data_IF_139776203213
#
_entry.id   IF_139776203213
#
_cell.length_a   1.000
_cell.length_b   1.000
_cell.length_c   1.000
_cell.angle_alpha   90.00
_cell.angle_beta   90.00
_cell.angle_gamma   90.00
#
_symmetry.space_group_name_H-M   'P 1'
#
loop_
_entity.id
_entity.type
_entity.pdbx_description
1 polymer ?
#
# COMPACT_ATOMS: atom_id res chain seq x y z
N UNK A 1 -7.64 -3.84 -36.51
CA UNK A 1 -6.57 -5.03 -36.30
C UNK A 1 -6.37 -5.73 -35.02
N UNK A 2 -6.51 -6.79 -35.05
CA UNK A 2 -7.50 -7.45 -33.94
C UNK A 2 -6.22 -8.34 -32.69
N UNK A 3 -6.80 -7.98 -31.21
CA UNK A 3 -6.14 -8.26 -29.97
C UNK A 3 -5.46 -10.26 -30.47
N UNK A 4 -6.02 -10.41 -31.52
CA UNK A 4 -5.73 -11.98 -31.56
C UNK A 4 -4.12 -12.20 -32.01
N UNK A 5 -3.80 -11.10 -32.61
CA UNK A 5 -2.49 -11.06 -33.53
C UNK A 5 -1.41 -10.37 -31.95
N UNK A 6 -2.01 -9.73 -31.05
CA UNK A 6 -0.93 -9.17 -30.17
C UNK A 6 -0.70 -10.43 -29.10
N UNK A 7 -1.94 -11.25 -28.99
CA UNK A 7 -2.00 -12.86 -28.03
C UNK A 7 -0.97 -13.36 -29.07
N UNK A 8 -0.82 -13.82 -29.85
CA UNK A 8 0.20 -14.92 -31.01
C UNK A 8 1.61 -14.33 -30.92
N UNK A 9 1.50 -12.85 -30.66
CA UNK A 9 2.89 -12.31 -30.83
C UNK A 9 3.62 -12.13 -28.99
N UNK A 10 2.87 -12.15 -28.01
CA UNK A 10 3.03 -12.45 -26.76
C UNK A 10 3.53 -13.98 -26.37
N UNK A 11 2.59 -14.88 -26.84
CA UNK A 11 2.70 -16.61 -26.89
C UNK A 11 3.85 -16.96 -28.06
N UNK A 12 4.22 -16.38 -28.89
CA UNK A 12 5.54 -16.66 -29.74
C UNK A 12 6.69 -16.08 -28.80
N UNK A 13 6.90 -14.97 -28.49
CA UNK A 13 7.72 -14.34 -27.50
C UNK A 13 8.18 -15.37 -25.95
N UNK A 14 7.06 -15.95 -25.56
CA UNK A 14 7.01 -16.90 -24.52
C UNK A 14 7.69 -18.28 -25.00
N UNK A 15 7.01 -18.71 -26.24
CA UNK A 15 8.46 -20.01 -27.00
C UNK A 15 9.78 -19.81 -27.61
N UNK A 16 9.94 -18.53 -27.58
CA UNK A 16 11.42 -18.33 -27.55
C UNK A 16 11.73 -18.29 -26.30
N UNK A 17 11.27 -17.73 -25.61
CA UNK A 17 12.30 -17.34 -24.26
C UNK A 17 11.73 -19.12 -23.62
N UNK A 18 11.35 -19.94 -24.01
CA UNK A 18 11.03 -20.98 -23.46
C UNK A 18 12.44 -21.88 -24.20
N UNK A 19 12.37 -21.51 -25.54
CA UNK A 19 13.57 -22.67 -26.22
C UNK A 19 15.12 -22.08 -25.98
N UNK A 20 14.83 -20.61 -25.70
CA UNK A 20 16.39 -20.21 -25.31
C UNK A 20 17.07 -20.79 -23.84
N UNK A 21 16.06 -20.91 -22.92
CA UNK A 21 16.16 -21.79 -21.84
C UNK A 21 16.50 -23.15 -21.69
N UNK A 22 15.54 -24.03 -22.61
CA UNK A 22 15.75 -25.52 -22.53
C UNK A 22 17.34 -25.96 -22.36
N UNK A 23 18.11 -25.38 -22.84
CA UNK A 23 19.14 -26.10 -22.70
C UNK A 23 19.97 -25.84 -22.24
N UNK A 24 20.08 -25.15 -21.19
CA UNK A 24 20.90 -24.62 -19.87
C UNK A 24 20.37 -25.47 -18.45
N UNK A 25 18.89 -25.64 -18.63
CA UNK A 25 18.02 -26.61 -17.68
C UNK A 25 18.95 -27.83 -17.77
N UNK A 26 19.50 -28.37 -18.77
CA UNK A 26 19.79 -29.39 -18.28
C UNK A 26 20.96 -30.34 -17.77
N UNK A 27 21.15 -29.51 -16.98
CA UNK A 27 22.72 -30.21 -16.26
C UNK A 27 22.41 -29.16 -14.58
N UNK A 28 21.60 -28.63 -13.99
CA UNK A 28 21.79 -28.45 -12.75
C UNK A 28 20.50 -28.76 -11.70
N UNK A 29 21.10 -29.42 -11.27
CA UNK A 29 20.01 -29.61 -9.69
C UNK A 29 20.01 -28.72 -9.22
N UNK A 30 18.73 -28.16 -9.31
CA UNK A 30 17.58 -27.23 -8.90
C UNK A 30 17.02 -26.02 -9.61
N UNK A 31 16.53 -26.98 -10.97
CA UNK A 31 15.69 -26.29 -12.07
C UNK A 31 14.14 -25.89 -11.38
N UNK A 32 13.73 -26.48 -10.44
CA UNK A 32 12.58 -26.74 -9.41
C UNK A 32 12.27 -25.36 -9.00
N UNK A 33 13.40 -24.48 -8.73
CA UNK A 33 13.19 -23.27 -7.84
C UNK A 33 13.35 -22.26 -9.27
N UNK A 34 13.94 -22.65 -9.95
CA UNK A 34 14.12 -21.34 -11.28
C UNK A 34 12.55 -21.39 -11.69
N UNK A 35 12.19 -22.84 -12.21
CA UNK A 35 11.00 -23.04 -12.89
C UNK A 35 9.30 -21.86 -12.09
N UNK A 36 9.78 -22.28 -10.79
CA UNK A 36 8.95 -21.14 -9.76
C UNK A 36 8.79 -20.04 -9.73
N UNK A 37 10.31 -19.32 -9.50
CA UNK A 37 10.87 -18.38 -9.94
C UNK A 37 10.36 -17.61 -10.97
N UNK A 38 10.55 -18.52 -12.31
CA UNK A 38 10.23 -17.59 -13.28
C UNK A 38 8.25 -17.77 -14.19
N UNK A 39 7.86 -18.28 -13.67
CA UNK A 39 6.26 -17.59 -13.82
C UNK A 39 5.69 -18.90 -14.92
N UNK A 40 6.90 -20.08 -15.05
CA UNK A 40 6.63 -20.95 -15.86
C UNK A 40 5.52 -22.24 -15.68
N UNK A 41 5.51 -22.46 -14.43
CA UNK A 41 4.12 -23.15 -13.82
C UNK A 41 2.76 -22.40 -14.13
N UNK A 42 2.39 -21.39 -13.62
CA UNK A 42 1.38 -20.55 -13.79
C UNK A 42 1.05 -20.73 -15.18
N UNK A 43 1.52 -20.65 -16.34
CA UNK A 43 0.86 -20.86 -17.74
C UNK A 43 0.90 -21.70 -18.53
N UNK A 44 0.84 -23.13 -17.44
CA UNK A 44 0.55 -24.28 -18.62
C UNK A 44 -0.83 -24.15 -18.73
N UNK A 45 -1.01 -24.05 -19.45
CA UNK A 45 -2.84 -24.57 -20.08
C UNK A 45 -3.10 -26.04 -20.20
N UNK A 46 -4.00 -26.30 -20.29
CA UNK A 46 -4.32 -27.78 -20.02
C UNK A 46 -3.30 -28.76 -21.32
N UNK A 47 -2.95 -28.28 -22.69
CA UNK A 47 -2.38 -29.10 -23.83
C UNK A 47 -1.18 -29.00 -23.52
N UNK A 48 0.11 -28.14 -22.70
CA UNK A 48 1.00 -28.52 -22.69
C UNK A 48 1.48 -29.44 -21.33
N UNK A 49 0.21 -29.79 -20.68
CA UNK A 49 0.97 -30.89 -19.49
C UNK A 49 1.41 -32.23 -20.19
N UNK A 50 1.17 -32.50 -21.74
CA UNK A 50 1.33 -33.70 -22.90
C UNK A 50 2.84 -33.51 -22.83
N UNK A 51 3.61 -32.94 -23.17
CA UNK A 51 5.03 -32.03 -22.98
C UNK A 51 6.06 -32.29 -22.55
N UNK A 52 5.69 -32.83 -21.07
CA UNK A 52 6.85 -32.67 -19.94
C UNK A 52 7.29 -34.00 -18.99
N UNK A 53 6.57 -34.90 -20.33
CA UNK A 53 6.03 -36.84 -20.14
C UNK A 53 8.02 -37.27 -20.26
N UNK A 54 8.98 -36.40 -20.69
CA UNK A 54 10.45 -37.17 -20.83
C UNK A 54 11.10 -36.38 -19.52
N UNK A 55 10.79 -35.84 -18.76
CA UNK A 55 11.38 -35.15 -17.37
C UNK A 55 10.79 -35.67 -16.19
N UNK A 56 12.25 -36.13 -15.02
CA UNK A 56 11.42 -36.91 -13.56
C UNK A 56 10.25 -36.01 -13.11
N UNK A 57 9.59 -35.27 -13.48
CA UNK A 57 8.08 -34.33 -12.53
C UNK A 57 7.27 -34.87 -13.44
N UNK A 58 6.68 -36.02 -12.64
CA UNK A 58 5.54 -36.90 -12.56
C UNK A 58 4.19 -35.86 -12.77
N UNK A 59 3.26 -35.99 -13.84
CA UNK A 59 1.84 -35.21 -13.82
C UNK A 59 1.75 -35.39 -12.44
N UNK A 60 1.18 -36.20 -11.75
CA UNK A 60 0.77 -35.95 -10.68
C UNK A 60 1.46 -35.12 -9.67
N UNK A 61 2.96 -35.20 -9.62
CA UNK A 61 3.14 -34.34 -8.77
C UNK A 61 3.39 -32.51 -9.05
N UNK A 62 3.52 -32.20 -10.53
CA UNK A 62 3.08 -30.75 -11.32
C UNK A 62 1.25 -30.64 -10.33
N UNK A 63 0.85 -31.35 -10.51
CA UNK A 63 -0.59 -31.39 -10.42
C UNK A 63 -0.75 -30.73 -9.15
N UNK A 64 -0.64 -31.96 -7.76
CA UNK A 64 -0.29 -31.60 -6.76
C UNK A 64 -0.20 -30.22 -5.94
N UNK A 65 1.37 -29.81 -6.80
CA UNK A 65 1.63 -28.72 -6.91
C UNK A 65 1.22 -27.24 -7.24
N UNK A 66 0.50 -27.48 -8.37
CA UNK A 66 -0.79 -26.45 -8.71
C UNK A 66 -1.78 -26.72 -8.05
N UNK A 67 -2.84 -27.21 -7.51
CA UNK A 67 -3.40 -27.48 -6.67
C UNK A 67 -3.66 -27.01 -4.93
N UNK A 68 -2.35 -27.05 -4.42
CA UNK A 68 -1.64 -26.26 -3.23
C UNK A 68 -1.48 -25.13 -3.80
N UNK A 69 -0.66 -24.58 -4.55
CA UNK A 69 -1.19 -23.09 -5.06
C UNK A 69 -2.09 -22.22 -5.19
N UNK A 70 -2.96 -23.26 -5.65
CA UNK A 70 -4.89 -22.76 -5.71
C UNK A 70 -5.28 -22.43 -4.56
N UNK A 71 -5.09 -23.41 -3.59
CA UNK A 71 -5.95 -23.11 -2.26
C UNK A 71 -5.50 -22.50 -1.32
N UNK A 72 -3.82 -21.87 -1.36
CA UNK A 72 -3.05 -21.04 -0.48
C UNK A 72 -3.35 -19.51 -1.14
N UNK A 73 -3.23 -19.51 -2.29
CA UNK A 73 -4.39 -18.40 -3.07
C UNK A 73 -5.97 -17.68 -2.44
N UNK A 74 -6.68 -18.89 -2.23
CA UNK A 74 -8.27 -19.05 -1.99
C UNK A 74 -8.06 -18.61 -0.89
N UNK A 75 -7.81 -18.96 0.12
CA UNK A 75 -7.03 -18.78 2.01
C UNK A 75 -6.38 -17.73 1.97
N UNK A 76 -5.83 -17.03 1.21
CA UNK A 76 -5.26 -15.84 1.30
C UNK A 76 -6.34 -14.45 0.71
N UNK A 77 -7.16 -15.19 -0.26
CA UNK A 77 -8.10 -14.10 -0.63
C UNK A 77 -9.25 -14.04 0.02
N UNK A 78 -9.74 -15.36 0.94
CA UNK A 78 -10.69 -14.88 1.69
C UNK A 78 -10.25 -14.83 3.33
N UNK A 79 -9.23 -14.22 3.78
CA UNK A 79 -8.26 -13.50 4.92
C UNK A 79 -8.45 -12.15 4.38
N UNK A 80 -8.24 -11.57 3.48
CA UNK A 80 -8.39 -10.51 2.90
C UNK A 80 -9.91 -10.05 2.99
N UNK A 81 -10.52 -10.41 2.41
CA UNK A 81 -12.39 -10.51 2.61
C UNK A 81 -12.74 -10.05 3.93
N UNK A 82 -12.17 -11.04 4.51
CA UNK A 82 -12.89 -11.22 6.11
C UNK A 82 -12.36 -9.86 6.92
N UNK A 83 -10.80 -9.60 6.61
CA UNK A 83 -10.43 -8.49 7.16
C UNK A 83 -11.00 -7.47 6.89
N UNK A 84 -11.42 -7.14 5.28
CA UNK A 84 -11.68 -6.19 4.91
C UNK A 84 -13.31 -5.56 5.30
N UNK A 85 -13.97 -6.62 5.38
CA UNK A 85 -15.14 -6.41 6.24
C UNK A 85 -15.19 -5.95 7.43
N UNK A 86 -14.56 -6.15 8.09
CA UNK A 86 -14.39 -6.02 9.82
C UNK A 86 -13.75 -4.76 10.02
N UNK A 87 -13.31 -4.32 9.01
CA UNK A 87 -12.27 -2.79 9.09
C UNK A 87 -13.55 -1.74 8.74
N UNK A 88 -14.14 -2.48 7.28
CA UNK A 88 -15.53 -1.15 6.92
C UNK A 88 -16.61 -1.46 7.62
N UNK A 89 -17.30 -2.97 8.40
CA UNK A 89 -18.29 -2.66 9.54
C UNK A 89 -17.69 -1.95 10.91
N UNK A 90 -16.55 -1.70 11.17
CA UNK A 90 -16.10 -1.08 12.32
C UNK A 90 -16.25 0.66 11.65
N UNK A 91 -15.60 0.96 10.66
CA UNK A 91 -15.18 2.38 10.07
C UNK A 91 -16.76 3.09 10.04
N UNK A 92 -17.94 2.23 9.92
CA UNK A 92 -19.23 2.49 9.23
C UNK A 92 -20.14 2.28 10.88
N UNK A 93 -19.43 1.90 12.14
CA UNK A 93 -20.55 1.50 12.82
C UNK A 93 -20.48 3.21 13.62
N UNK A 94 -21.43 3.15 14.54
CA UNK A 94 -21.81 4.58 15.43
C UNK A 94 -20.83 4.54 16.15
N UNK A 95 -19.94 2.79 17.10
CA UNK A 95 -18.15 3.20 17.83
C UNK A 95 -17.48 4.33 17.41
N UNK A 96 -17.37 4.11 15.86
CA UNK A 96 -16.31 5.43 15.12
C UNK A 96 -16.97 6.79 14.68
N UNK A 97 -18.59 6.88 14.82
CA UNK A 97 -19.13 7.94 14.72
C UNK A 97 -19.12 8.24 15.76
N UNK A 98 -18.90 8.63 16.60
CA UNK A 98 -19.66 9.51 18.28
C UNK A 98 -20.93 10.77 18.23
N UNK A 99 -21.05 10.83 16.58
CA UNK A 99 -22.14 11.91 16.31
C UNK A 99 -23.29 11.40 16.36
N UNK A 100 -24.34 11.40 16.95
CA UNK A 100 -25.90 11.04 17.10
C UNK A 100 -26.37 10.40 15.56
N UNK A 101 -26.95 9.40 16.04
CA UNK A 101 -28.25 8.70 15.95
C UNK A 101 -28.88 7.52 16.64
N UNK A 102 -29.70 7.82 17.53
CA UNK A 102 -30.15 6.74 18.92
C UNK A 102 -31.40 5.54 18.17
N UNK A 103 -31.23 5.29 17.01
CA UNK A 103 -32.32 4.71 16.36
C UNK A 103 -31.77 3.49 15.20
N UNK A 104 -30.56 3.14 15.64
CA UNK A 104 -30.31 1.83 14.84
C UNK A 104 -29.73 0.69 15.72
N UNK A 105 -30.28 -0.67 15.28
CA UNK A 105 -30.29 -1.64 16.04
C UNK A 105 -28.82 -2.15 16.49
N UNK A 106 -28.10 -2.70 17.30
CA UNK A 106 -26.53 -3.04 17.58
C UNK A 106 -25.94 -3.75 16.47
N UNK A 107 -25.41 -3.27 15.44
CA UNK A 107 -25.32 -3.70 14.20
C UNK A 107 -23.55 -4.21 14.79
N UNK A 108 -23.12 -5.45 14.93
CA UNK A 108 -22.31 -6.09 15.19
C UNK A 108 -20.91 -5.14 14.92
N UNK A 109 -20.58 -4.71 15.81
CA UNK A 109 -19.36 -3.97 15.87
C UNK A 109 -17.91 -4.48 16.73
N UNK A 110 -16.91 -4.96 15.53
CA UNK A 110 -15.76 -5.46 16.06
C UNK A 110 -14.83 -5.06 17.19
N UNK A 111 -14.44 -5.50 17.77
CA UNK A 111 -13.39 -4.94 19.30
C UNK A 111 -12.43 -4.42 18.41
N UNK A 112 -11.58 -3.50 19.52
CA UNK A 112 -10.24 -2.58 18.91
C UNK A 112 -9.26 -3.95 18.63
N UNK A 113 -8.98 -5.02 19.04
CA UNK A 113 -8.05 -6.34 19.21
C UNK A 113 -8.66 -6.82 17.96
N UNK A 114 -9.66 -7.03 17.82
CA UNK A 114 -9.91 -7.25 16.50
C UNK A 114 -9.76 -7.27 14.98
N UNK A 115 -10.16 -5.60 15.21
CA UNK A 115 -9.82 -4.54 13.96
C UNK A 115 -7.78 -4.61 13.59
N UNK A 116 -7.03 -4.21 15.30
CA UNK A 116 -5.84 -4.56 15.18
C UNK A 116 -5.13 -5.46 13.97
N UNK A 117 -5.96 -6.91 15.14
CA UNK A 117 -5.56 -8.05 14.06
C UNK A 117 -5.87 -8.02 12.95
N UNK A 118 -7.05 -7.37 12.11
CA UNK A 118 -7.85 -7.09 11.30
C UNK A 118 -6.58 -6.70 10.25
N UNK A 119 -6.03 -5.51 10.22
CA UNK A 119 -5.04 -4.68 9.95
C UNK A 119 -3.46 -5.26 9.73
N UNK A 120 -3.15 -5.94 10.70
CA UNK A 120 -2.02 -6.56 10.61
C UNK A 120 -2.31 -8.00 9.70
N UNK A 121 -3.37 -8.41 9.44
CA UNK A 121 -3.51 -9.53 8.60
C UNK A 121 -3.46 -8.77 6.90
N UNK A 122 -4.31 -7.84 6.80
CA UNK A 122 -4.40 -7.26 5.67
C UNK A 122 -2.81 -6.53 5.54
N UNK A 123 -2.25 -5.73 6.51
CA UNK A 123 -0.67 -5.60 6.21
C UNK A 123 0.46 -6.71 5.10
N UNK A 124 0.20 -7.65 6.19
CA UNK A 124 0.74 -9.04 6.06
C UNK A 124 0.35 -9.56 4.32
N UNK A 125 -0.21 -9.54 4.06
CA UNK A 125 -1.24 -9.67 2.91
C UNK A 125 -0.93 -8.63 1.61
N UNK A 126 -0.73 -7.46 1.71
CA UNK A 126 -0.30 -6.40 0.69
C UNK A 126 1.07 -6.71 0.40
N UNK A 127 2.16 -7.41 1.46
CA UNK A 127 3.59 -7.38 1.67
C UNK A 127 3.46 -9.09 0.42
N UNK A 128 2.27 -9.61 0.35
CA UNK A 128 2.61 -10.81 -0.59
C UNK A 128 2.40 -10.66 -2.15
N UNK A 129 3.26 -9.86 -3.03
CA UNK A 129 3.10 -9.63 -4.37
C UNK A 129 2.34 -10.12 -4.74
N UNK A 130 1.37 -11.25 -4.86
CA UNK A 130 0.88 -12.01 -5.75
C UNK A 130 -1.10 -11.50 -4.76
N UNK A 131 -1.59 -11.30 -4.12
CA UNK A 131 -2.71 -10.99 -3.73
C UNK A 131 -3.23 -9.40 -3.43
N UNK A 132 -2.56 -8.73 -3.75
CA UNK A 132 -2.54 -6.95 -4.02
C UNK A 132 -4.11 -6.94 -4.62
N UNK A 133 -3.94 -6.35 -5.98
CA UNK A 133 -4.80 -6.13 -6.78
C UNK A 133 -6.35 -6.27 -6.13
N UNK A 134 -6.79 -7.12 -5.55
CA UNK A 134 -8.08 -7.69 -5.24
C UNK A 134 -8.49 -6.28 -3.99
N UNK A 135 -7.86 -6.10 -3.42
CA UNK A 135 -8.09 -5.12 -2.31
C UNK A 135 -8.49 -3.43 -2.74
N UNK A 136 -7.54 -3.21 -4.19
CA UNK A 136 -8.08 -1.88 -4.17
C UNK A 136 -9.37 -1.26 -5.01
N UNK A 137 -10.04 -2.92 -5.38
CA UNK A 137 -11.76 -2.69 -6.24
C UNK A 137 -12.77 -2.86 -4.84
N UNK A 138 -12.71 -2.56 -3.81
CA UNK A 138 -13.16 -2.52 -2.25
C UNK A 138 -13.62 -0.88 -2.06
N UNK A 139 -15.40 -0.50 -2.40
CA UNK A 139 -15.29 0.73 -2.69
C UNK A 139 -15.10 1.30 -1.01
N UNK A 140 -14.97 2.42 -0.89
CA UNK A 140 -14.29 3.25 0.67
C UNK A 140 -13.24 2.82 1.44
N UNK A 141 -12.85 1.89 0.68
CA UNK A 141 -11.73 1.22 1.21
C UNK A 141 -10.48 2.14 2.10
N UNK A 142 -9.92 2.88 1.17
CA UNK A 142 -9.25 3.51 1.55
C UNK A 142 -9.36 5.03 2.29
N UNK A 143 -10.83 5.25 2.07
CA UNK A 143 -11.44 5.98 3.17
C UNK A 143 -11.31 5.80 4.85
N UNK A 144 -11.46 4.35 4.86
CA UNK A 144 -11.89 3.67 6.07
C UNK A 144 -10.61 3.58 6.88
N UNK A 145 -9.60 3.07 5.77
CA UNK A 145 -8.13 2.95 6.48
C UNK A 145 -7.55 4.51 6.61
N UNK A 146 -8.12 5.84 5.72
CA UNK A 146 -6.83 6.93 6.53
C UNK A 146 -8.03 7.62 7.42
N UNK A 147 -9.38 6.80 8.07
CA UNK A 147 -10.13 7.29 9.14
C UNK A 147 -9.58 6.45 9.88
N UNK A 148 -9.10 5.26 10.56
CA UNK A 148 -8.07 4.42 11.10
C UNK A 148 -7.16 5.11 11.09
N UNK A 149 -6.54 5.31 10.22
CA UNK A 149 -4.90 6.39 10.57
C UNK A 149 -5.32 7.18 11.48
N UNK A 150 -6.47 8.15 12.18
CA UNK A 150 -6.58 9.34 12.85
C UNK A 150 -7.19 8.66 13.98
N UNK A 151 -7.63 7.70 14.19
CA UNK A 151 -8.89 7.22 15.52
C UNK A 151 -8.35 7.66 16.12
N UNK A 152 -9.24 8.68 17.10
CA UNK A 152 -9.01 8.78 18.32
C UNK A 152 -7.55 9.02 18.87
N UNK A 153 -6.86 10.14 17.96
CA UNK A 153 -5.87 10.71 18.28
C UNK A 153 -5.42 12.16 18.60
N UNK A 154 -5.21 11.90 19.97
CA UNK A 154 -4.93 12.65 20.87
C UNK A 154 -5.91 12.63 21.97
N UNK A 155 -6.93 11.50 22.48
CA UNK A 155 -7.81 10.92 23.07
C UNK A 155 -6.92 9.97 24.21
N UNK A 156 -6.51 10.36 25.38
CA UNK A 156 -5.85 9.49 26.32
C UNK A 156 -7.19 8.90 27.22
N UNK A 157 -6.48 7.79 26.99
CA UNK A 157 -7.75 6.68 28.00
C UNK A 157 -7.07 6.00 29.33
N UNK A 158 -6.65 4.73 28.68
CA UNK A 158 -5.94 3.59 29.61
C UNK A 158 -5.36 2.95 28.88
N UNK A 159 -4.29 2.49 29.52
CA UNK A 159 -2.74 1.96 28.63
C UNK A 159 -3.33 0.68 28.15
N UNK A 160 -4.13 -0.30 28.25
CA UNK A 160 -4.40 -0.92 27.19
C UNK A 160 -5.15 -0.91 26.50
N UNK A 161 -6.11 0.41 26.10
CA UNK A 161 -6.97 0.59 25.17
C UNK A 161 -5.86 1.62 24.60
N UNK A 162 -5.19 2.52 24.79
CA UNK A 162 -4.04 3.08 24.32
C UNK A 162 -3.57 2.50 22.89
N UNK A 163 -2.62 1.33 23.78
CA UNK A 163 -1.77 0.63 22.71
C UNK A 163 -2.63 0.03 22.02
N UNK A 164 -3.73 -0.48 22.39
CA UNK A 164 -4.65 -1.48 21.13
C UNK A 164 -4.88 -0.14 20.06
N UNK A 165 -5.57 1.19 20.31
CA UNK A 165 -5.75 2.46 19.71
C UNK A 165 -4.62 3.03 18.53
N UNK A 166 -2.96 2.97 19.22
CA UNK A 166 -1.97 2.82 18.73
C UNK A 166 -1.65 2.20 17.39
N UNK A 167 -2.07 0.39 17.81
CA UNK A 167 -1.73 -0.57 17.33
C UNK A 167 -2.82 -0.26 15.78
N UNK A 168 -4.06 0.27 15.93
CA UNK A 168 -5.08 0.44 14.58
C UNK A 168 -4.26 1.71 13.84
N UNK A 169 -3.90 2.62 14.38
CA UNK A 169 -3.33 3.86 13.39
C UNK A 169 -2.17 3.27 13.12
N UNK A 170 -1.36 2.60 13.68
CA UNK A 170 -0.13 2.22 13.30
C UNK A 170 -0.35 1.51 12.23
N UNK A 171 -0.95 0.22 12.31
CA UNK A 171 -1.15 -0.66 11.20
C UNK A 171 -1.98 -0.14 10.02
N UNK A 172 -2.98 1.40 10.30
CA UNK A 172 -3.62 1.55 8.88
C UNK A 172 -2.63 2.66 8.18
N UNK A 173 -1.79 3.08 8.77
CA UNK A 173 -0.61 4.27 7.99
C UNK A 173 0.40 3.16 7.17
N UNK A 174 0.80 2.27 7.93
CA UNK A 174 1.45 0.81 7.45
C UNK A 174 0.53 0.90 6.28
N UNK A 175 -0.80 0.16 6.19
CA UNK A 175 -1.60 -0.31 4.99
C UNK A 175 -1.16 0.64 3.81
N UNK A 176 -1.72 1.98 3.96
CA UNK A 176 -1.52 2.99 3.12
C UNK A 176 -0.36 3.23 2.16
N UNK A 177 0.53 3.09 3.24
CA UNK A 177 2.27 3.68 2.68
C UNK A 177 2.39 2.20 1.81
N UNK A 178 2.42 0.89 2.45
CA UNK A 178 2.61 -0.39 0.84
C UNK A 178 1.46 -0.17 0.18
N UNK A 179 0.12 0.42 0.48
CA UNK A 179 -0.25 0.58 -1.34
C UNK A 179 -0.31 1.76 -1.60
N UNK A 180 0.80 2.64 -1.36
CA UNK A 180 1.16 3.83 -2.17
C UNK A 180 2.39 3.40 -2.55
N UNK A 181 3.28 2.51 -1.86
CA UNK A 181 4.79 1.86 -2.85
C UNK A 181 4.71 0.33 -3.34
N UNK A 182 3.40 0.06 -3.53
CA UNK A 182 3.45 -1.12 -4.35
C UNK A 182 2.50 -1.32 -5.59
N UNK A 183 1.81 -0.18 -5.99
CA UNK A 183 0.74 -0.11 -6.76
C UNK A 183 0.70 0.82 -8.18
N UNK A 184 -0.06 1.30 -9.03
CA UNK A 184 0.34 1.75 -10.27
C UNK A 184 -0.20 3.08 -9.75
N UNK A 185 -0.51 3.84 -10.78
CA UNK A 185 -1.11 5.84 -10.54
C UNK A 185 -2.65 5.46 -10.62
N UNK A 186 -3.19 4.28 -10.85
CA UNK A 186 -4.59 4.54 -10.49
C UNK A 186 -4.55 4.50 -8.76
N UNK A 187 -4.35 3.66 -8.48
CA UNK A 187 -4.25 3.43 -7.43
C UNK A 187 -3.95 5.33 -6.15
N UNK A 188 -2.53 5.66 -6.95
CA UNK A 188 -2.10 6.91 -6.05
C UNK A 188 -3.32 7.83 -6.72
N UNK A 189 -4.30 8.10 -7.29
CA UNK A 189 -5.20 9.21 -7.96
C UNK A 189 -6.44 8.89 -6.49
N UNK A 190 -6.59 7.67 -6.49
CA UNK A 190 -7.63 7.38 -5.47
C UNK A 190 -7.09 7.78 -3.71
N UNK A 191 -5.84 7.71 -3.79
CA UNK A 191 -5.34 7.91 -2.24
C UNK A 191 -5.19 9.79 -2.01
N UNK A 192 -5.14 10.32 -3.66
CA UNK A 192 -5.24 11.81 -2.84
C UNK A 192 -6.93 12.23 -3.16
N UNK A 193 -7.66 11.25 -4.07
CA UNK A 193 -8.96 11.94 -3.77
C UNK A 193 -9.63 11.45 -2.57
N UNK A 194 -8.90 10.56 -1.94
CA UNK A 194 -9.49 10.18 -0.81
C UNK A 194 -8.87 10.71 1.15
N UNK A 195 -7.91 11.89 0.61
CA UNK A 195 -7.11 13.21 1.64
C UNK A 195 -6.37 12.18 1.94
N UNK A 196 -5.12 11.17 1.56
CA UNK A 196 -4.34 10.47 2.23
C UNK A 196 -3.15 11.50 2.56
N UNK A 197 -3.30 12.47 2.02
CA UNK A 197 -2.33 13.41 2.56
C UNK A 197 -2.85 14.29 4.11
N UNK A 198 -4.39 14.73 4.22
CA UNK A 198 -4.63 14.43 5.24
C UNK A 198 -4.26 13.97 6.45
N UNK A 199 -3.97 12.69 6.37
CA UNK A 199 -3.83 11.90 7.34
C UNK A 199 -1.62 12.23 8.02
N UNK A 200 -1.15 12.72 6.99
CA UNK A 200 -0.03 12.57 7.45
C UNK A 200 -0.21 14.17 8.36
N UNK A 201 -0.90 15.07 7.76
CA UNK A 201 -1.00 16.38 8.92
C UNK A 201 -1.46 16.12 9.80
N UNK A 202 -2.44 15.28 10.35
CA UNK A 202 -3.14 15.09 11.53
C UNK A 202 -1.86 14.34 12.55
N UNK A 203 -1.26 13.44 11.55
CA UNK A 203 0.01 12.41 12.48
C UNK A 203 0.48 13.24 13.17
N UNK A 204 0.94 14.38 12.36
CA UNK A 204 2.33 15.29 12.85
C UNK A 204 1.90 16.51 13.44
N UNK A 205 0.63 16.84 13.86
CA UNK A 205 -0.04 17.71 14.33
C UNK A 205 0.14 17.75 16.24
N UNK A 206 1.46 17.69 16.33
CA UNK A 206 1.88 17.75 18.01
C UNK A 206 1.66 19.40 18.47
N UNK A 207 2.10 20.29 17.48
CA UNK A 207 1.97 21.90 17.86
C UNK A 207 0.32 21.95 18.31
N UNK A 208 -0.31 21.83 17.23
CA UNK A 208 -2.12 21.26 17.83
C UNK A 208 -2.51 20.77 19.02
N UNK A 209 -1.26 19.81 19.47
CA UNK A 209 -1.63 18.80 20.73
C UNK A 209 -2.71 17.59 20.18
N UNK A 210 -2.79 16.92 18.85
CA UNK A 210 -3.04 16.21 18.41
C UNK A 210 -2.78 15.16 17.76
N UNK A 211 -1.34 15.31 17.09
CA UNK A 211 -0.56 13.85 16.71
C UNK A 211 -0.03 13.36 17.31
N UNK A 212 0.94 11.83 16.77
CA UNK A 212 1.40 11.48 17.50
C UNK A 212 2.14 12.05 18.54
N UNK A 213 2.62 11.18 19.88
CA UNK A 213 3.66 11.53 20.49
C UNK A 213 4.80 10.43 20.96
N UNK A 214 5.12 9.21 19.93
CA UNK A 214 5.70 8.43 19.74
C UNK A 214 6.68 8.89 18.76
N UNK A 215 8.00 9.06 19.01
CA UNK A 215 9.00 9.15 18.06
C UNK A 215 8.84 8.09 16.96
N UNK A 216 9.10 7.43 17.09
CA UNK A 216 8.88 6.21 16.23
C UNK A 216 7.78 6.38 15.38
N UNK A 217 6.36 6.48 15.18
CA UNK A 217 5.62 6.68 14.29
C UNK A 217 5.64 8.30 13.67
N UNK A 218 6.34 9.24 14.50
CA UNK A 218 6.61 10.49 13.58
C UNK A 218 7.96 10.29 12.63
N UNK A 219 8.46 9.31 12.84
CA UNK A 219 9.67 9.23 11.74
C UNK A 219 9.00 8.50 10.52
N UNK A 220 8.46 7.25 11.14
CA UNK A 220 7.65 6.42 9.78
C UNK A 220 6.76 7.81 9.04
N UNK A 221 6.10 8.78 9.34
CA UNK A 221 4.90 9.47 8.77
C UNK A 221 5.89 10.13 7.89
N UNK A 222 7.24 10.49 8.59
CA UNK A 222 8.08 11.47 7.71
C UNK A 222 8.51 10.86 6.32
N UNK A 223 8.70 10.02 6.58
CA UNK A 223 9.46 9.04 5.91
C UNK A 223 8.25 9.06 4.65
N UNK A 224 7.35 8.16 5.03
CA UNK A 224 6.09 8.41 4.22
C UNK A 224 5.56 9.59 3.42
N UNK A 225 5.45 10.57 3.95
CA UNK A 225 5.02 11.71 3.20
C UNK A 225 6.18 12.47 2.57
N UNK A 226 7.24 12.17 2.60
CA UNK A 226 8.69 12.00 1.72
C UNK A 226 8.73 11.50 0.62
N UNK A 227 8.40 10.05 0.61
CA UNK A 227 8.18 9.42 -0.31
C UNK A 227 6.90 9.50 -1.47
N UNK A 228 6.11 9.94 -0.43
CA UNK A 228 4.35 9.96 -1.27
C UNK A 228 4.82 11.19 -2.11
N UNK A 229 5.63 12.51 -1.56
CA UNK A 229 5.39 13.51 -2.82
C UNK A 229 6.25 13.51 -3.91
N UNK A 230 7.38 12.88 -2.84
CA UNK A 230 8.79 12.50 -4.38
C UNK A 230 8.24 11.79 -5.80
N UNK A 231 7.01 10.07 -5.10
CA UNK A 231 6.79 9.93 -6.30
C UNK A 231 6.32 10.67 -7.25
N UNK A 232 5.53 11.33 -6.58
CA UNK A 232 4.40 12.46 -7.68
C UNK A 232 5.30 13.16 -8.40
N UNK A 233 6.51 14.15 -8.02
CA UNK A 233 7.10 14.92 -8.84
C UNK A 233 8.48 14.20 -9.63
N UNK A 234 8.57 12.94 -8.94
CA UNK A 234 10.12 12.33 -10.03
C UNK A 234 9.20 10.92 -10.54
N UNK A 235 8.35 10.61 -10.66
CA UNK A 235 7.73 9.43 -11.05
C UNK A 235 8.57 8.55 -10.22
N UNK A 236 7.97 7.17 -10.72
CA UNK A 236 8.48 5.76 -10.18
C UNK A 236 9.49 5.25 -11.87
N UNK A 237 10.60 4.71 -11.62
CA UNK A 237 11.14 4.15 -12.39
C UNK A 237 12.06 2.85 -12.05
N UNK A 238 11.75 2.28 -10.60
CA UNK A 238 12.59 0.98 -10.43
C UNK A 238 12.24 0.07 -10.03
N UNK A 239 12.92 -0.97 -11.11
CA UNK A 239 12.37 -1.89 -11.69
C UNK A 239 11.77 -2.89 -10.16
N UNK A 240 11.61 -2.66 -9.05
CA UNK A 240 10.88 -3.66 -8.00
C UNK A 240 9.52 -2.45 -7.64
N UNK A 241 9.07 -1.63 -8.53
CA UNK A 241 8.02 -0.84 -8.30
C UNK A 241 7.06 -0.77 -9.81
N UNK A 242 5.42 -0.57 -9.32
CA UNK A 242 4.86 -0.27 -10.88
C UNK A 242 5.55 1.41 -11.11
N UNK A 243 5.67 1.08 -12.07
CA UNK A 243 6.31 1.89 -13.12
C UNK A 243 4.98 3.65 -13.27
N UNK A 244 5.55 4.71 -13.22
CA UNK A 244 4.46 5.68 -13.19
C UNK A 244 5.41 7.08 -13.75
N UNK A 245 5.27 7.39 -14.61
CA UNK A 245 5.95 9.05 -14.81
C UNK A 245 5.62 10.02 -13.63
N UNK A 246 6.21 11.17 -13.58
CA UNK A 246 5.28 12.45 -12.70
C UNK A 246 4.01 12.63 -12.65
N UNK A 247 3.66 13.08 -11.57
CA UNK A 247 2.47 13.04 -11.47
C UNK A 247 1.92 14.33 -10.96
N UNK A 248 2.51 15.79 -11.95
CA UNK A 248 1.91 16.87 -11.15
C UNK A 248 0.81 17.42 -10.51
N UNK A 249 -0.31 17.11 -11.08
CA UNK A 249 -1.18 17.31 -10.76
C UNK A 249 -2.19 16.73 -9.13
N UNK A 250 -1.20 15.32 -8.98
CA UNK A 250 -1.25 14.99 -8.07
C UNK A 250 -0.56 15.17 -6.99
N UNK A 251 0.98 15.48 -7.31
CA UNK A 251 1.89 16.59 -6.63
C UNK A 251 1.17 17.59 -5.89
N UNK A 252 1.04 18.82 -6.88
CA UNK A 252 0.19 19.85 -6.30
C UNK A 252 -0.67 19.69 -5.27
N UNK A 253 -2.05 18.64 -5.90
CA UNK A 253 -3.34 18.83 -5.13
C UNK A 253 -3.06 17.99 -3.45
N UNK A 254 -2.02 17.18 -3.39
CA UNK A 254 -1.69 16.61 -2.24
C UNK A 254 -0.90 17.74 -1.18
N UNK A 255 0.12 18.55 -1.96
CA UNK A 255 0.61 19.77 -1.47
C UNK A 255 -0.47 20.58 -0.76
N UNK A 256 -1.81 21.27 -1.41
CA UNK A 256 -2.76 21.66 -1.52
C UNK A 256 -2.90 21.63 -0.46
N UNK A 257 -3.46 20.44 -0.20
CA UNK A 257 -4.05 19.16 1.28
C UNK A 257 -3.45 19.76 2.33
N UNK A 258 -2.49 19.65 1.91
CA UNK A 258 -0.76 19.45 3.35
C UNK A 258 -1.19 20.93 3.73
N UNK A 259 -1.29 22.02 2.51
CA UNK A 259 -0.92 23.49 2.90
C UNK A 259 -2.66 23.73 4.10
N UNK A 260 -3.34 23.41 3.06
CA UNK A 260 -4.86 23.90 3.57
C UNK A 260 -4.92 23.19 5.33
N UNK A 261 -4.53 22.74 5.75
CA UNK A 261 -4.54 21.49 6.85
C UNK A 261 -3.14 21.62 8.17
N UNK A 262 -2.88 22.85 7.77
CA UNK A 262 -1.69 23.63 8.01
C UNK A 262 -0.17 22.96 8.30
N UNK A 263 -0.69 21.87 7.70
CA UNK A 263 0.96 21.20 7.75
C UNK A 263 2.21 21.62 7.72
N UNK A 264 2.71 22.55 7.05
CA UNK A 264 4.03 23.20 6.80
C UNK A 264 4.52 23.80 8.22
N UNK A 265 3.14 24.09 9.11
CA UNK A 265 3.27 24.64 10.20
C UNK A 265 3.74 23.54 11.30
N UNK A 266 2.92 22.16 11.37
CA UNK A 266 2.96 21.22 12.07
C UNK A 266 4.45 20.64 11.96
N UNK A 267 4.79 20.19 10.54
CA UNK A 267 6.13 20.13 9.84
C UNK A 267 7.28 20.95 10.84
N UNK A 268 7.12 22.27 10.59
CA UNK A 268 8.45 23.20 11.23
C UNK A 268 8.30 22.59 12.88
N UNK A 269 7.06 22.76 13.83
CA UNK A 269 7.09 22.30 15.02
C UNK A 269 7.80 21.13 15.49
N UNK A 270 7.71 20.29 14.77
CA UNK A 270 8.82 18.63 14.79
C UNK A 270 10.02 19.18 14.44
N UNK A 271 10.87 20.26 14.18
CA UNK A 271 12.03 20.49 13.94
C UNK A 271 12.68 20.31 15.53
N UNK A 272 11.92 21.34 16.51
CA UNK A 272 12.15 21.64 17.90
C UNK A 272 11.62 20.55 18.92
N UNK A 273 11.63 18.99 18.50
CA UNK A 273 11.03 18.26 18.99
C UNK A 273 12.28 17.41 19.52
N UNK A 274 11.98 17.45 20.98
CA UNK A 274 13.29 16.59 21.54
C UNK A 274 13.86 15.49 21.96
N UNK A 275 12.60 14.10 21.16
CA UNK A 275 12.76 12.43 21.27
C UNK A 275 14.34 12.30 20.07
N UNK A 276 13.86 11.25 19.70
CA UNK A 276 14.92 10.69 18.46
C UNK A 276 15.65 11.72 17.60
N UNK A 277 16.28 12.79 18.06
CA UNK A 277 16.55 13.91 17.51
C UNK A 277 17.23 13.69 16.58
N UNK A 278 17.77 12.80 16.18
CA UNK A 278 18.71 12.69 15.03
C UNK A 278 17.96 12.15 13.94
N UNK A 279 17.15 11.17 13.74
CA UNK A 279 16.24 10.79 12.56
C UNK A 279 15.41 11.47 12.13
N UNK A 280 14.73 12.41 13.09
CA UNK A 280 13.58 13.49 13.22
C UNK A 280 13.84 14.13 12.68
N UNK A 281 14.93 14.86 12.61
CA UNK A 281 15.42 16.40 12.29
C UNK A 281 15.89 16.16 10.35
N UNK A 282 16.77 15.02 10.72
CA UNK A 282 16.95 14.09 9.14
C UNK A 282 15.78 14.58 7.92
N UNK A 283 15.06 13.74 8.82
CA UNK A 283 13.69 13.20 8.02
C UNK A 283 12.64 14.41 7.95
N UNK A 284 12.43 15.11 8.93
CA UNK A 284 11.92 16.41 8.87
C UNK A 284 12.51 17.79 7.72
N UNK A 285 14.17 17.46 7.83
CA UNK A 285 14.54 18.53 6.51
C UNK A 285 14.16 17.77 5.38
N UNK A 286 14.03 16.35 4.97
CA UNK A 286 14.16 15.73 4.00
C UNK A 286 12.12 16.06 3.23
N UNK A 287 11.17 16.00 4.57
CA UNK A 287 10.04 16.25 3.82
C UNK A 287 9.93 17.76 3.77
N UNK A 288 10.94 18.72 4.29
CA UNK A 288 10.43 20.39 4.34
C UNK A 288 11.10 20.48 2.76
N UNK A 289 12.25 19.93 2.39
CA UNK A 289 12.68 20.05 1.18
C UNK A 289 11.99 19.20 0.11
N UNK A 290 11.15 18.63 0.31
CA UNK A 290 10.31 17.54 -0.99
C UNK A 290 8.77 18.50 -0.75
N UNK A 291 8.28 19.00 0.07
CA UNK A 291 7.09 20.15 0.00
C UNK A 291 8.03 21.50 -0.46
N UNK A 292 8.74 22.03 0.21
CA UNK A 292 9.34 23.47 0.25
C UNK A 292 9.83 23.82 -1.36
N UNK A 293 11.01 22.61 -2.08
CA UNK A 293 11.71 22.99 -3.05
C UNK A 293 10.75 22.70 -4.32
N UNK A 294 10.00 22.16 -4.23
CA UNK A 294 8.45 21.51 -5.12
C UNK A 294 7.70 22.98 -5.12
N UNK A 295 7.38 23.27 -4.04
CA UNK A 295 6.40 24.84 -4.11
C UNK A 295 7.17 26.07 -4.92
N UNK A 296 8.94 25.97 -4.38
CA UNK A 296 9.16 27.17 -5.44
C UNK A 296 9.86 27.01 -6.64
N UNK A 297 9.24 25.44 -7.51
CA UNK A 297 9.78 25.31 -8.67
C UNK A 297 8.21 25.39 -9.46
N UNK A 298 6.76 25.35 -8.75
CA UNK A 298 5.69 25.11 -9.29
C UNK A 298 5.46 26.69 -9.61
N UNK A 299 5.65 27.77 -8.27
CA UNK A 299 5.21 28.98 -8.49
C UNK A 299 6.34 29.56 -9.21
N UNK A 300 7.51 29.14 -9.31
CA UNK A 300 8.49 29.67 -10.32
C UNK A 300 7.62 29.80 -12.27
N UNK A 301 7.65 28.52 -12.00
CA UNK A 301 6.90 28.28 -13.72
C UNK A 301 5.90 29.00 -14.11
N UNK A 302 5.61 29.75 -12.97
CA UNK A 302 3.74 30.45 -13.39
C UNK A 302 4.07 31.75 -13.85
N UNK A 303 5.78 32.33 -13.81
CA UNK A 303 5.94 33.54 -14.10
C UNK A 303 6.63 33.81 -15.89
N UNK A 304 6.10 32.55 -16.72
CA UNK A 304 6.49 32.39 -17.87
C UNK A 304 5.47 32.82 -18.94
N UNK A 305 4.70 33.49 -18.65
CA UNK A 305 3.70 34.25 -19.92
C UNK A 305 3.58 35.31 -20.18
N UNK A 306 4.34 35.73 -21.10
CA UNK A 306 4.44 36.70 -22.22
C UNK A 306 3.05 36.61 -23.46
#
# INVERSE_FOLDING_TARGET
>A
MNDIGLSLQKNAQKLLQLFILLPFVHNYVGGEEQCLRLGLIDNLDEDWVGTVQNHVFSKSKATTLRLAGNKNKMKSYQAIKKATAAIMSFTNSGAYNKERKENEQPEYTPSLTQIGSSLRTLLNKILEKNTAKNVINIPKFFLSLSRLSCYQIGILRNKEQDEQIYAIRHFSRQCLFRIHYYYDAQVQFELVNNKYAEVFTISLSTAGGIGEEQDEEINEVFDSISNFLRAFHEGRDYSWQPYFPPLPLLARGSEEQIEEEGGSEEIDAQLNNKGDCGNIKRNTNLAKSVILNNFIQSSNQHSGWY
#
